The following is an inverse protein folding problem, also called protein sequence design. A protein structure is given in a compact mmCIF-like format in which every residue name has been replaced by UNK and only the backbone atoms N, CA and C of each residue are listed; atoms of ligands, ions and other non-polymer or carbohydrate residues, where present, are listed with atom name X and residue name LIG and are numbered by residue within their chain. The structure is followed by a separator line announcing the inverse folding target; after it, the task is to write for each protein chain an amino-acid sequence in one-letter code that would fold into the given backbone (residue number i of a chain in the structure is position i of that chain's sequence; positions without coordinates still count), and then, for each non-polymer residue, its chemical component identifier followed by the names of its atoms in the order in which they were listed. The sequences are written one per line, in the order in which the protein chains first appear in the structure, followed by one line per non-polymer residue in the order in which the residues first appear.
data_IF_275342214956
#
_entry.id   IF_275342214956
#
_cell.length_a   1.000
_cell.length_b   1.000
_cell.length_c   1.000
_cell.angle_alpha   90.00
_cell.angle_beta   90.00
_cell.angle_gamma   90.00
#
_symmetry.space_group_name_H-M   'P 1'
#
loop_
_entity.id
_entity.type
_entity.pdbx_description
1 polymer ?
#
# COMPACT_ATOMS: atom_id res chain seq x y z
N UNK A 1 -38.56 5.15 52.90
CA UNK A 1 -38.94 4.25 51.80
C UNK A 1 -37.98 3.79 50.75
N UNK A 2 -37.61 2.11 50.38
CA UNK A 2 -36.82 1.64 50.49
C UNK A 2 -36.01 1.22 48.85
N UNK A 3 -34.91 1.12 48.76
CA UNK A 3 -34.43 1.09 47.38
C UNK A 3 -34.77 -0.34 46.87
N UNK A 4 -36.34 -0.64 46.42
CA UNK A 4 -36.93 -1.70 46.07
C UNK A 4 -37.92 -1.69 44.68
N UNK A 5 -38.31 -0.10 44.15
CA UNK A 5 -38.96 -0.20 42.79
C UNK A 5 -37.47 0.45 41.73
N UNK A 6 -36.70 0.39 41.66
CA UNK A 6 -35.86 1.17 40.65
C UNK A 6 -35.50 -0.37 39.85
N UNK A 7 -34.87 -0.83 40.69
CA UNK A 7 -34.39 -2.17 40.09
C UNK A 7 -35.00 -3.00 39.77
N UNK A 8 -36.68 -3.42 39.51
CA UNK A 8 -37.59 -4.09 38.87
C UNK A 8 -38.32 -3.95 37.61
N UNK A 9 -37.50 -3.32 36.82
CA UNK A 9 -37.56 -2.85 35.30
C UNK A 9 -36.44 -3.37 34.54
N UNK A 10 -35.06 -3.98 34.82
CA UNK A 10 -33.95 -3.91 34.11
C UNK A 10 -33.43 -5.57 33.60
N UNK A 11 -33.74 -6.37 34.34
CA UNK A 11 -33.07 -7.87 34.04
C UNK A 11 -34.61 -8.53 34.18
N UNK A 12 -35.27 -8.09 32.36
CA UNK A 12 -35.96 -9.31 31.71
C UNK A 12 -35.33 -9.14 30.40
N UNK A 13 -33.99 -10.20 30.47
CA UNK A 13 -33.60 -11.06 29.08
C UNK A 13 -32.87 -11.98 29.35
N UNK A 14 -33.17 -13.21 29.10
CA UNK A 14 -32.50 -14.68 28.88
C UNK A 14 -31.43 -15.18 28.77
N UNK A 15 -30.77 -15.67 29.92
CA UNK A 15 -30.15 -16.74 29.43
C UNK A 15 -28.87 -16.43 30.53
N UNK A 16 -29.50 -17.07 31.59
CA UNK A 16 -28.39 -18.14 32.51
C UNK A 16 -29.69 -18.90 34.07
N UNK A 17 -29.67 -20.31 33.72
CA UNK A 17 -30.50 -20.32 34.75
C UNK A 17 -31.08 -22.07 34.17
N UNK A 18 -30.01 -23.02 33.14
CA UNK A 18 -30.15 -24.23 32.91
C UNK A 18 -29.03 -25.08 33.31
N UNK A 19 -27.97 -24.58 34.64
CA UNK A 19 -27.57 -26.22 35.23
C UNK A 19 -28.08 -26.37 36.22
N UNK A 20 -28.51 -27.47 36.98
CA UNK A 20 -28.61 -28.06 38.13
C UNK A 20 -29.59 -28.48 38.16
N UNK A 21 -30.47 -29.46 37.50
CA UNK A 21 -31.51 -30.21 37.53
C UNK A 21 -30.98 -31.68 36.52
N UNK A 22 -30.76 -32.72 37.33
CA UNK A 22 -30.66 -33.98 36.11
C UNK A 22 -31.75 -34.59 35.47
N UNK A 23 -32.24 -34.43 34.37
CA UNK A 23 -32.97 -35.01 33.95
C UNK A 23 -32.61 -35.63 32.20
N UNK A 24 -32.41 -36.56 31.96
CA UNK A 24 -32.08 -37.12 30.57
C UNK A 24 -33.13 -37.47 29.97
N UNK A 25 -33.08 -36.32 28.76
CA UNK A 25 -33.88 -36.17 27.92
C UNK A 25 -33.25 -36.58 26.80
N UNK A 26 -33.22 -38.03 26.14
CA UNK A 26 -33.01 -38.66 25.01
C UNK A 26 -33.73 -37.69 23.55
N UNK A 27 -33.26 -36.66 23.21
CA UNK A 27 -33.55 -36.16 22.11
C UNK A 27 -32.69 -36.72 20.62
N UNK A 28 -33.68 -37.76 20.09
CA UNK A 28 -34.07 -38.54 19.24
C UNK A 28 -32.95 -37.75 17.97
N UNK A 29 -31.62 -37.91 17.41
CA UNK A 29 -30.73 -37.27 16.36
C UNK A 29 -32.20 -38.39 14.78
N UNK A 30 -32.68 -37.64 14.63
CA UNK A 30 -33.41 -37.33 13.18
C UNK A 30 -33.86 -36.69 12.55
N UNK A 31 -33.47 -35.49 11.66
CA UNK A 31 -33.81 -34.89 10.87
C UNK A 31 -34.31 -33.82 10.47
N UNK A 32 -33.07 -32.56 10.58
CA UNK A 32 -33.10 -31.60 9.96
C UNK A 32 -32.84 -30.22 10.38
N UNK A 33 -31.44 -30.29 9.28
CA UNK A 33 -30.79 -29.12 8.71
C UNK A 33 -30.03 -28.84 7.73
N UNK A 34 -30.83 -29.18 6.79
CA UNK A 34 -30.07 -28.82 4.97
C UNK A 34 -29.54 -27.64 5.28
N UNK A 35 -28.41 -27.12 5.90
CA UNK A 35 -27.95 -25.89 5.88
C UNK A 35 -26.48 -25.81 5.31
N UNK A 36 -26.14 -26.84 4.69
CA UNK A 36 -24.47 -27.11 4.10
C UNK A 36 -24.28 -27.16 2.16
N UNK A 37 -24.67 -26.53 1.54
CA UNK A 37 -24.16 -26.00 0.43
C UNK A 37 -23.80 -24.70 0.58
N UNK A 38 -24.09 -23.43 0.93
CA UNK A 38 -23.83 -22.42 0.92
C UNK A 38 -22.67 -21.82 1.45
N UNK A 39 -22.27 -23.00 2.83
CA UNK A 39 -21.06 -21.95 3.90
C UNK A 39 -19.96 -23.13 4.04
N UNK A 40 -19.99 -24.07 2.78
CA UNK A 40 -19.17 -24.90 1.87
C UNK A 40 -18.64 -24.84 0.87
N UNK A 41 -19.17 -23.81 0.12
CA UNK A 41 -18.61 -22.86 -0.92
C UNK A 41 -18.14 -21.73 -0.54
N UNK A 42 -18.95 -20.62 0.69
CA UNK A 42 -18.13 -19.70 0.85
C UNK A 42 -17.03 -20.23 1.81
N UNK A 43 -16.37 -20.95 2.25
CA UNK A 43 -15.27 -21.74 2.68
C UNK A 43 -14.41 -21.77 2.08
N UNK A 44 -14.67 -22.80 0.59
CA UNK A 44 -13.83 -22.80 -0.30
C UNK A 44 -12.91 -22.09 -0.94
N UNK A 45 -14.16 -20.97 -1.23
CA UNK A 45 -13.70 -19.76 -1.86
C UNK A 45 -12.81 -18.60 -1.38
N UNK A 46 -12.95 -19.18 0.57
CA UNK A 46 -11.83 -18.01 1.51
C UNK A 46 -10.81 -18.91 1.20
N UNK A 47 -10.35 -19.80 1.21
CA UNK A 47 -9.04 -20.74 0.77
C UNK A 47 -8.68 -20.78 -0.18
N UNK A 48 -9.30 -21.03 -1.14
CA UNK A 48 -8.92 -20.51 -2.26
C UNK A 48 -8.56 -18.86 -2.49
N UNK A 49 -8.90 -18.19 -2.24
CA UNK A 49 -8.28 -16.37 -2.05
C UNK A 49 -7.23 -16.50 -1.14
N UNK A 50 -6.91 -17.26 -0.21
CA UNK A 50 -5.97 -17.63 0.32
C UNK A 50 -4.38 -18.05 -0.10
N UNK A 51 -4.89 -19.24 -1.35
CA UNK A 51 -4.00 -19.71 -2.04
C UNK A 51 -3.50 -18.38 -3.39
N UNK A 52 -3.83 -17.81 -3.63
CA UNK A 52 -3.95 -17.01 -4.68
C UNK A 52 -2.67 -16.70 -4.94
N UNK A 53 -1.35 -16.17 -5.97
CA UNK A 53 -0.39 -16.28 -5.85
C UNK A 53 0.06 -14.35 -6.20
N UNK A 54 0.12 -13.64 -4.81
CA UNK A 54 0.58 -12.17 -4.02
C UNK A 54 0.67 -11.70 -5.52
N UNK A 55 1.39 -11.67 -6.66
CA UNK A 55 1.84 -11.25 -8.09
C UNK A 55 0.29 -10.99 -9.08
N UNK A 56 -0.18 -12.35 -8.86
CA UNK A 56 -1.57 -12.58 -9.59
C UNK A 56 -2.71 -11.43 -9.42
N UNK A 57 -2.57 -11.51 -7.90
CA UNK A 57 -3.71 -10.47 -7.10
C UNK A 57 -3.13 -8.90 -7.42
N UNK A 58 -1.92 -8.70 -7.26
CA UNK A 58 -1.50 -7.22 -7.90
C UNK A 58 -1.72 -6.69 -9.40
N UNK A 59 -1.18 -8.21 -10.34
CA UNK A 59 -1.59 -7.86 -11.65
C UNK A 59 -3.46 -7.51 -11.89
N UNK A 60 -3.97 -8.30 -10.81
CA UNK A 60 -5.16 -7.92 -11.15
C UNK A 60 -5.93 -6.30 -10.76
N UNK A 61 -5.28 -6.17 -9.58
CA UNK A 61 -5.46 -4.63 -9.15
C UNK A 61 -5.03 -3.83 -10.07
N UNK A 62 -3.57 -3.97 -10.69
CA UNK A 62 -3.15 -3.15 -11.94
C UNK A 62 -4.43 -2.73 -12.95
N UNK A 63 -4.76 -4.20 -13.35
CA UNK A 63 -5.84 -4.15 -14.54
C UNK A 63 -7.01 -3.39 -14.37
N UNK A 64 -7.95 -3.60 -12.86
CA UNK A 64 -8.89 -3.20 -12.21
C UNK A 64 -8.54 -1.26 -12.43
N UNK A 65 -7.74 -1.00 -12.02
CA UNK A 65 -7.20 0.30 -12.32
C UNK A 65 -7.01 1.26 -13.54
N UNK A 66 -6.36 0.52 -14.37
CA UNK A 66 -6.23 0.90 -15.70
C UNK A 66 -7.30 0.73 -16.35
N UNK A 67 -8.39 -0.05 -16.93
CA UNK A 67 -9.35 -0.47 -17.40
C UNK A 67 -10.52 0.88 -16.65
N UNK A 68 -10.44 0.92 -15.74
CA UNK A 68 -11.47 2.02 -14.98
C UNK A 68 -12.43 0.66 -14.76
N UNK A 69 -12.13 -0.50 -14.63
CA UNK A 69 -13.35 -1.20 -14.29
C UNK A 69 -14.20 -1.00 -12.82
N UNK A 70 -12.98 -0.13 -11.84
CA UNK A 70 -13.91 -0.04 -10.51
C UNK A 70 -13.79 1.58 -11.18
N UNK A 71 -14.98 2.10 -11.65
CA UNK A 71 -15.39 3.49 -12.38
C UNK A 71 -15.51 4.46 -11.03
N UNK A 72 -15.00 3.80 -9.31
CA UNK A 72 -14.95 4.98 -8.50
C UNK A 72 -13.71 4.71 -7.56
N UNK A 73 -12.36 4.32 -8.08
CA UNK A 73 -11.53 3.62 -6.38
C UNK A 73 -11.12 4.40 -5.71
N UNK A 74 -11.59 5.95 -6.24
CA UNK A 74 -10.93 7.23 -5.70
C UNK A 74 -12.39 8.74 -5.35
N UNK A 75 -13.90 8.10 -5.28
CA UNK A 75 -14.43 7.85 -4.79
C UNK A 75 -14.84 7.27 -3.14
N UNK A 76 -14.24 5.92 -3.41
CA UNK A 76 -14.78 5.12 -1.88
C UNK A 76 -13.19 5.29 -1.07
N UNK A 77 -12.33 5.21 -1.64
CA UNK A 77 -10.67 5.09 -1.02
C UNK A 77 -9.62 5.82 -1.37
N UNK A 78 -8.73 6.46 -0.51
CA UNK A 78 -7.87 7.57 -0.87
C UNK A 78 -6.49 6.71 -1.42
N UNK A 79 -6.08 5.78 -1.88
CA UNK A 79 -5.10 4.94 -2.39
C UNK A 79 -5.53 3.40 -2.30
N UNK A 80 -4.88 2.90 -2.92
CA UNK A 80 -5.28 1.10 -3.10
C UNK A 80 -3.34 0.52 -3.03
N UNK A 81 -2.85 -0.22 -2.13
CA UNK A 81 -1.91 -1.26 -2.15
C UNK A 81 -1.38 -1.78 -2.69
N UNK A 82 -0.44 -2.01 -3.40
CA UNK A 82 -0.33 -3.41 -4.25
C UNK A 82 0.72 -4.30 -3.06
N UNK A 83 -0.22 -5.07 -2.94
CA UNK A 83 0.56 -6.99 -2.08
C UNK A 83 1.55 -7.42 -2.59
N UNK A 84 3.23 -6.68 -3.47
CA UNK A 84 4.39 -6.87 -3.76
C UNK A 84 5.36 -6.17 -3.67
N UNK A 85 6.80 -7.15 -3.32
CA UNK A 85 7.50 -6.07 -2.60
C UNK A 85 8.53 -5.48 -4.27
N UNK A 86 9.05 -4.35 -4.70
CA UNK A 86 9.61 -4.28 -5.30
C UNK A 86 11.04 -3.80 -4.81
N UNK A 87 11.85 -4.72 -5.63
CA UNK A 87 13.36 -5.09 -4.55
C UNK A 87 14.65 -3.57 -5.50
N UNK A 88 13.93 -3.52 -6.89
CA UNK A 88 14.75 -1.95 -7.00
C UNK A 88 14.42 -0.69 -6.53
N UNK A 89 13.45 -0.84 -5.73
CA UNK A 89 13.07 0.95 -5.10
C UNK A 89 14.17 1.24 -4.18
N UNK A 90 14.82 0.42 -3.14
CA UNK A 90 15.57 1.42 -2.54
C UNK A 90 17.05 1.61 -2.97
N UNK A 91 17.48 0.42 -3.82
CA UNK A 91 18.76 1.16 -4.99
C UNK A 91 18.39 2.59 -5.78
N UNK A 92 17.21 2.57 -6.42
CA UNK A 92 16.82 3.68 -7.21
C UNK A 92 16.99 4.80 -6.42
N UNK A 93 16.54 4.96 -5.78
CA UNK A 93 16.16 6.35 -4.67
C UNK A 93 17.23 6.60 -3.37
N UNK A 94 18.15 5.86 -3.69
CA UNK A 94 19.44 5.94 -2.27
C UNK A 94 19.85 7.61 -2.36
N UNK A 95 20.26 8.13 -3.07
CA UNK A 95 20.49 9.90 -3.21
C UNK A 95 19.32 10.02 -2.30
N UNK A 96 17.99 10.42 -2.48
CA UNK A 96 16.89 10.62 -2.31
C UNK A 96 16.59 10.41 -0.32
N UNK A 97 17.01 9.17 -0.11
CA UNK A 97 17.12 8.29 1.11
C UNK A 97 17.96 8.84 2.04
N UNK A 98 19.23 9.86 1.05
CA UNK A 98 20.30 9.32 2.25
C UNK A 98 20.61 11.33 2.41
N UNK A 99 20.00 11.71 1.40
CA UNK A 99 19.14 13.42 1.46
C UNK A 99 18.61 13.32 2.97
N UNK A 100 17.34 12.81 2.30
CA UNK A 100 16.49 12.68 3.87
C UNK A 100 16.52 12.10 5.19
N UNK A 101 17.89 11.29 5.53
CA UNK A 101 18.57 11.43 6.78
C UNK A 101 18.93 12.63 7.08
N UNK A 102 19.92 12.76 6.54
CA UNK A 102 20.54 13.89 6.70
C UNK A 102 19.70 15.30 7.43
N UNK A 103 18.80 15.89 6.49
CA UNK A 103 17.60 16.64 6.78
C UNK A 103 16.84 15.85 7.85
N UNK A 104 16.39 14.58 8.59
CA UNK A 104 16.17 14.23 9.21
C UNK A 104 16.76 14.63 10.70
N UNK A 105 18.38 14.06 10.65
CA UNK A 105 19.17 14.65 11.98
C UNK A 105 18.94 16.31 11.91
N UNK A 106 18.79 16.91 10.69
CA UNK A 106 19.07 18.66 11.13
C UNK A 106 17.16 18.46 11.92
N UNK A 107 16.26 18.33 11.86
CA UNK A 107 15.28 18.14 12.04
C UNK A 107 14.83 17.82 13.62
N UNK A 108 15.92 16.54 13.49
CA UNK A 108 15.81 16.00 15.17
C UNK A 108 16.45 17.24 16.22
N UNK A 109 17.27 17.96 15.76
CA UNK A 109 18.18 18.76 16.75
C UNK A 109 17.23 20.03 16.88
N UNK A 110 16.54 20.51 15.56
CA UNK A 110 15.74 22.09 15.57
C UNK A 110 14.16 21.58 15.92
N UNK A 111 13.71 20.65 15.68
CA UNK A 111 12.42 20.35 16.28
C UNK A 111 11.44 20.92 14.93
N UNK A 112 9.99 20.43 15.07
CA UNK A 112 9.23 20.73 13.59
C UNK A 112 8.18 21.54 14.50
N UNK A 113 8.83 22.94 14.67
CA UNK A 113 8.03 23.78 15.55
C UNK A 113 7.19 24.57 14.52
N UNK A 114 5.71 25.43 14.94
CA UNK A 114 5.12 25.71 14.00
C UNK A 114 5.03 27.35 13.05
N UNK A 115 6.08 27.90 12.64
CA UNK A 115 6.77 28.77 11.94
C UNK A 115 8.09 28.61 11.52
N UNK A 116 8.89 27.73 10.98
CA UNK A 116 10.32 27.54 10.87
C UNK A 116 9.88 27.45 9.04
N UNK A 117 10.27 28.81 8.68
CA UNK A 117 10.93 28.96 7.31
C UNK A 117 11.87 27.97 6.89
N UNK A 118 13.14 28.01 8.07
CA UNK A 118 13.88 26.46 7.67
C UNK A 118 13.61 25.44 7.15
N UNK A 119 12.45 25.14 8.04
CA UNK A 119 11.79 23.60 7.33
C UNK A 119 11.04 23.39 6.13
N UNK A 120 10.52 24.63 5.73
CA UNK A 120 9.84 24.56 4.39
C UNK A 120 11.17 24.71 3.46
N UNK A 121 12.50 25.42 3.86
CA UNK A 121 13.63 25.69 2.94
C UNK A 121 14.27 24.00 2.76
N UNK A 122 14.40 23.71 4.15
CA UNK A 122 15.54 21.90 4.10
C UNK A 122 14.02 21.02 3.23
N UNK A 123 12.72 21.21 3.54
CA UNK A 123 11.93 20.49 2.89
C UNK A 123 11.97 20.67 1.02
N UNK A 124 11.69 21.97 0.64
CA UNK A 124 12.22 22.39 -0.56
C UNK A 124 13.15 21.85 -1.05
N UNK A 125 14.61 21.77 -0.57
CA UNK A 125 15.51 21.28 -0.99
C UNK A 125 15.75 19.94 -1.04
N UNK A 126 15.08 19.04 -0.65
CA UNK A 126 14.83 17.61 -0.89
C UNK A 126 13.86 17.41 -2.08
N UNK A 127 13.03 17.72 -2.29
CA UNK A 127 11.97 17.94 -3.74
C UNK A 127 12.61 18.48 -4.98
N UNK A 128 13.05 19.48 -5.06
CA UNK A 128 13.84 20.44 -5.60
C UNK A 128 14.48 19.52 -6.80
N UNK A 129 16.11 18.50 -6.34
CA UNK A 129 16.61 17.89 -6.94
C UNK A 129 16.16 16.60 -7.70
N UNK A 130 15.37 16.04 -7.11
CA UNK A 130 15.09 14.60 -7.74
C UNK A 130 13.28 14.90 -8.33
N UNK A 131 13.33 14.65 -9.68
CA UNK A 131 12.08 14.85 -10.31
C UNK A 131 11.04 13.77 -10.21
N UNK A 132 11.24 12.53 -9.74
CA UNK A 132 10.64 11.49 -9.64
C UNK A 132 10.30 11.99 -7.92
N UNK A 133 10.63 12.63 -7.14
CA UNK A 133 10.36 12.83 -5.50
C UNK A 133 8.88 14.30 -6.16
N UNK A 134 7.69 13.23 -5.61
CA UNK A 134 6.21 13.75 -5.82
C UNK A 134 5.43 14.62 -4.71
N UNK A 135 6.10 14.39 -3.58
CA UNK A 135 6.25 14.94 -2.27
C UNK A 135 6.56 14.82 -1.84
N UNK A 136 6.98 15.63 -0.28
CA UNK A 136 7.76 15.64 0.52
C UNK A 136 7.08 16.50 1.90
N UNK A 137 7.28 15.87 3.10
CA UNK A 137 6.32 16.31 4.37
C UNK A 137 6.99 16.10 5.62
N UNK A 138 6.96 17.47 6.62
CA UNK A 138 7.78 16.76 7.69
C UNK A 138 6.21 17.09 8.96
N UNK A 139 6.12 15.98 9.57
CA UNK A 139 4.79 16.43 10.69
C UNK A 139 5.25 15.75 11.79
N UNK A 140 4.71 16.40 13.04
CA UNK A 140 5.13 16.38 14.21
C UNK A 140 3.43 16.40 15.06
N UNK A 141 3.54 15.39 15.68
CA UNK A 141 2.25 14.72 16.26
C UNK A 141 2.30 14.74 18.10
N UNK A 142 0.91 14.86 18.48
CA UNK A 142 1.16 14.61 19.65
C UNK A 142 1.28 12.94 20.17
N UNK A 143 1.57 12.46 20.98
CA UNK A 143 2.25 11.33 21.15
C UNK A 143 0.74 10.86 21.87
N UNK A 144 0.55 11.47 22.86
CA UNK A 144 -1.28 10.60 23.53
C UNK A 144 -2.28 11.07 22.89
N UNK A 145 -2.25 12.04 21.96
CA UNK A 145 -3.69 12.11 21.17
C UNK A 145 -3.74 11.66 19.67
N UNK A 146 -2.41 11.42 19.07
CA UNK A 146 -2.41 11.47 17.87
C UNK A 146 -2.75 12.40 16.96
N UNK A 147 -3.07 13.45 17.59
CA UNK A 147 -3.45 14.65 16.49
C UNK A 147 -2.07 15.58 16.16
N UNK A 148 -2.21 16.13 14.88
CA UNK A 148 -0.59 16.63 13.90
C UNK A 148 -0.89 17.59 14.60
N UNK A 149 0.18 18.40 15.41
CA UNK A 149 0.57 19.20 16.08
C UNK A 149 0.83 20.38 15.29
N UNK A 150 1.43 20.04 14.43
CA UNK A 150 2.46 20.68 13.19
C UNK A 150 2.61 20.12 11.67
N UNK A 151 2.21 20.74 10.54
CA UNK A 151 3.32 20.12 9.13
C UNK A 151 3.44 21.32 8.14
N UNK A 152 4.66 20.65 7.33
CA UNK A 152 5.03 21.64 6.12
C UNK A 152 5.31 20.28 5.21
N UNK A 153 4.93 21.05 3.91
CA UNK A 153 5.46 20.14 2.43
C UNK A 153 5.56 20.60 1.26
N UNK A 154 6.08 20.09 0.42
CA UNK A 154 5.77 20.53 -0.88
C UNK A 154 5.11 19.15 -1.56
N UNK A 155 4.84 19.81 -2.54
CA UNK A 155 4.09 18.62 -3.68
C UNK A 155 4.72 19.29 -4.90
N UNK A 156 5.06 18.60 -5.62
CA UNK A 156 5.43 18.54 -7.07
C UNK A 156 4.29 18.42 -8.16
N UNK A 157 4.12 19.21 -9.39
CA UNK A 157 3.06 18.53 -10.03
C UNK A 157 3.49 18.66 -11.44
N UNK A 158 3.63 17.31 -12.23
CA UNK A 158 4.25 17.29 -13.77
C UNK A 158 2.83 17.76 -14.59
N UNK A 159 3.11 18.97 -15.20
CA UNK A 159 2.18 19.33 -16.47
C UNK A 159 2.83 19.08 -17.83
N UNK A 160 1.29 18.74 -18.86
CA UNK A 160 1.65 17.88 -19.65
C UNK A 160 2.50 18.66 -20.89
N UNK A 161 2.66 19.66 -20.57
CA UNK A 161 4.77 20.55 -21.49
C UNK A 161 5.45 19.89 -20.80
N UNK A 162 5.55 19.23 -19.32
CA UNK A 162 6.43 18.69 -19.20
C UNK A 162 7.62 19.97 -17.88
N UNK A 163 6.92 20.96 -17.55
CA UNK A 163 6.77 21.75 -16.32
C UNK A 163 6.87 21.26 -15.58
N UNK A 164 7.36 21.37 -14.47
CA UNK A 164 7.12 20.79 -12.60
C UNK A 164 7.36 22.32 -12.02
N UNK A 165 6.14 22.26 -11.29
CA UNK A 165 5.56 23.41 -9.67
C UNK A 165 5.57 22.56 -8.54
N UNK A 166 6.30 23.71 -8.29
CA UNK A 166 6.81 22.80 -6.51
C UNK A 166 5.28 23.83 -5.70
N UNK A 167 4.60 23.38 -5.29
CA UNK A 167 3.53 23.66 -4.18
C UNK A 167 3.79 23.31 -2.67
N UNK A 168 3.68 24.44 -2.27
CA UNK A 168 3.23 24.56 -0.66
C UNK A 168 2.15 23.73 -0.28
N UNK A 169 2.33 22.72 0.70
CA UNK A 169 1.27 22.09 0.89
C UNK A 169 0.65 22.69 2.23
N UNK A 170 -0.40 23.36 2.23
CA UNK A 170 -0.95 24.07 3.35
C UNK A 170 -1.02 23.17 4.81
N UNK A 171 -0.63 23.66 6.00
CA UNK A 171 -1.25 23.33 7.22
C UNK A 171 -1.41 22.06 7.15
N UNK A 172 -1.49 21.57 8.68
CA UNK A 172 -2.39 20.54 9.70
C UNK A 172 -3.57 19.62 9.18
N UNK A 173 -4.51 20.52 8.35
CA UNK A 173 -5.67 20.29 8.18
C UNK A 173 -5.67 18.54 7.01
N UNK A 174 -4.33 18.63 6.49
CA UNK A 174 -4.20 17.99 5.35
C UNK A 174 -3.52 16.64 5.85
N UNK A 175 -3.33 16.67 6.94
CA UNK A 175 -2.93 15.43 8.08
C UNK A 175 -3.72 15.02 9.10
N UNK A 176 -4.94 15.65 9.08
CA UNK A 176 -6.12 15.33 10.24
C UNK A 176 -6.21 13.92 10.67
N UNK A 177 -5.96 13.15 9.37
CA UNK A 177 -6.15 11.71 9.55
C UNK A 177 -4.96 10.59 9.11
N UNK A 178 -4.18 10.52 10.10
CA UNK A 178 -2.64 9.99 9.18
C UNK A 178 -2.86 8.53 9.55
N UNK A 179 -3.20 7.66 10.35
CA UNK A 179 -4.28 5.90 10.27
C UNK A 179 -4.67 5.78 9.19
N UNK A 180 -5.17 6.41 8.29
CA UNK A 180 -5.33 6.23 6.87
C UNK A 180 -4.26 6.44 5.98
N UNK A 181 -3.43 6.81 6.06
CA UNK A 181 -2.22 7.14 5.45
C UNK A 181 -1.09 5.78 5.04
N UNK A 182 -0.83 5.43 3.96
CA UNK A 182 0.13 4.11 3.64
C UNK A 182 1.50 4.36 4.31
N UNK A 183 1.71 5.56 4.42
CA UNK A 183 3.46 5.64 4.92
C UNK A 183 3.04 5.81 6.40
N UNK A 184 2.20 6.14 7.24
CA UNK A 184 2.14 6.36 8.45
C UNK A 184 2.19 5.40 9.10
N UNK A 185 3.01 4.28 10.16
CA UNK A 185 2.79 3.61 11.18
C UNK A 185 2.41 3.85 12.62
N UNK A 186 1.20 3.41 12.98
CA UNK A 186 0.74 3.72 13.98
C UNK A 186 1.28 2.58 14.98
N UNK A 187 1.82 3.45 16.50
CA UNK A 187 1.85 2.48 17.14
C UNK A 187 1.04 1.68 17.77
N UNK A 188 1.55 0.56 17.74
CA UNK A 188 0.79 -0.98 18.37
C UNK A 188 -0.61 -0.90 18.83
N UNK A 189 -1.19 -0.51 18.84
CA UNK A 189 -2.37 -0.95 19.67
C UNK A 189 -3.09 -2.00 19.18
N UNK A 190 -2.97 -3.48 20.24
CA UNK A 190 -3.81 -4.48 20.32
C UNK A 190 -4.51 -4.80 19.43
N UNK A 191 -3.95 -5.90 18.90
CA UNK A 191 -4.73 -7.33 18.93
C UNK A 191 -5.14 -7.83 16.99
N UNK A 192 -5.15 -6.54 16.12
CA UNK A 192 -5.10 -6.54 14.76
C UNK A 192 -3.81 -7.11 13.97
N UNK A 193 -3.33 -7.90 13.04
CA UNK A 193 -2.48 -8.11 12.40
C UNK A 193 -2.08 -7.09 11.80
N UNK A 194 -0.86 -6.20 11.68
CA UNK A 194 -1.10 -4.95 11.16
C UNK A 194 -1.19 -5.17 9.66
N UNK A 195 -1.87 -5.08 8.55
CA UNK A 195 -1.71 -4.79 7.03
C UNK A 195 -0.54 -4.50 7.27
N UNK A 196 0.63 -5.30 6.07
CA UNK A 196 2.29 -4.98 6.22
C UNK A 196 2.03 -3.93 5.17
N UNK A 197 2.38 -2.64 5.61
CA UNK A 197 2.01 -1.51 5.32
C UNK A 197 3.59 -0.99 4.38
N UNK A 198 4.79 -2.36 5.33
CA UNK A 198 6.11 -2.29 4.77
C UNK A 198 6.40 -3.60 4.00
N UNK A 199 7.38 -2.85 3.03
CA UNK A 199 8.03 -4.35 2.47
C UNK A 199 8.91 -4.95 3.36
N UNK A 200 8.85 -6.55 3.40
CA UNK A 200 9.52 -7.33 4.68
C UNK A 200 11.08 -7.26 4.51
N UNK A 201 11.97 -6.52 3.49
CA UNK A 201 13.21 -6.83 2.58
C UNK A 201 13.95 -5.32 3.02
N UNK A 202 12.92 -4.49 2.99
CA UNK A 202 13.89 -2.79 3.02
C UNK A 202 14.89 -2.33 4.29
N UNK A 203 15.49 -3.30 4.86
CA UNK A 203 16.35 -2.78 6.55
C UNK A 203 18.02 -3.00 5.77
N UNK A 204 18.02 -1.99 4.63
CA UNK A 204 19.37 -1.57 4.41
C UNK A 204 20.13 -1.01 5.20
N UNK A 205 21.31 -1.60 6.26
CA UNK A 205 22.38 -1.12 6.88
C UNK A 205 22.76 0.41 6.39
N UNK A 206 21.76 1.11 6.79
CA UNK A 206 22.83 2.62 6.77
C UNK A 206 21.38 3.65 6.77
N UNK A 207 19.93 3.25 6.44
CA UNK A 207 19.11 3.77 6.74
C UNK A 207 18.03 4.11 7.74
N UNK A 208 17.84 5.22 8.26
CA UNK A 208 16.71 5.48 9.53
C UNK A 208 15.51 4.99 9.05
N UNK A 209 14.64 5.39 8.23
CA UNK A 209 13.17 4.65 7.61
C UNK A 209 12.84 3.85 7.11
N UNK A 210 11.88 3.34 6.93
CA UNK A 210 11.07 2.59 6.41
C UNK A 210 10.27 2.91 4.80
N UNK A 211 10.34 1.63 3.92
CA UNK A 211 9.64 1.94 2.78
C UNK A 211 8.11 1.34 2.46
N UNK A 212 7.46 1.96 2.06
CA UNK A 212 6.16 1.05 1.54
C UNK A 212 5.76 0.48 1.04
N UNK A 213 5.04 -0.39 1.18
CA UNK A 213 4.30 -0.99 -0.48
C UNK A 213 4.25 -0.30 -1.41
N UNK A 214 4.18 -0.38 -2.72
CA UNK A 214 3.74 0.62 -3.61
C UNK A 214 2.03 0.77 -4.00
N UNK A 215 1.69 1.75 -3.97
CA UNK A 215 0.27 1.92 -4.39
C UNK A 215 0.27 2.75 -5.05
N UNK A 216 -1.50 3.02 -5.65
CA UNK A 216 -1.46 3.81 -6.69
C UNK A 216 -2.39 4.90 -5.13
N UNK A 217 -1.74 6.34 -5.73
CA UNK A 217 -2.52 7.43 -5.11
C UNK A 217 -4.10 8.05 -5.76
N UNK A 218 -5.08 8.48 -5.19
CA UNK A 218 -5.84 8.78 -5.77
C UNK A 218 -5.53 10.64 -5.89
N UNK A 219 -5.03 11.02 -5.02
CA UNK A 219 -4.58 12.80 -4.78
C UNK A 219 -3.69 13.09 -5.86
N UNK A 220 -3.17 11.67 -6.64
CA UNK A 220 -1.91 12.62 -7.53
C UNK A 220 -1.99 11.30 -8.66
N UNK A 221 -2.99 10.80 -8.68
CA UNK A 221 -3.79 9.84 -10.05
C UNK A 221 -2.14 9.17 -10.37
N UNK A 222 -1.21 8.66 -9.65
CA UNK A 222 -0.28 8.26 -9.69
C UNK A 222 0.13 6.99 -8.89
N UNK A 223 1.21 5.95 -9.58
CA UNK A 223 1.75 5.02 -8.88
C UNK A 223 2.88 5.16 -7.72
N UNK A 224 2.86 5.13 -6.90
CA UNK A 224 3.73 6.12 -5.51
C UNK A 224 4.01 5.16 -4.26
N UNK A 225 5.47 5.17 -4.46
CA UNK A 225 6.21 4.50 -3.34
C UNK A 225 6.52 5.70 -2.04
N UNK A 226 6.45 5.58 -0.82
CA UNK A 226 7.07 6.57 0.26
C UNK A 226 8.09 5.68 1.20
N UNK A 227 9.30 6.84 1.07
CA UNK A 227 9.87 6.60 2.09
C UNK A 227 9.16 7.33 2.94
N UNK A 228 9.19 7.06 4.63
CA UNK A 228 9.16 7.10 6.29
C UNK A 228 10.10 7.09 6.74
N UNK A 229 10.60 8.47 7.76
CA UNK A 229 11.40 8.31 8.97
C UNK A 229 10.80 8.93 10.07
N UNK A 230 11.08 8.13 11.23
CA UNK A 230 10.97 9.36 12.35
C UNK A 230 12.28 10.37 12.68
N UNK A 231 11.52 11.01 13.27
CA UNK A 231 12.21 12.45 13.44
C UNK A 231 11.84 12.79 14.75
N UNK A 232 12.53 11.80 15.76
CA UNK A 232 12.36 11.80 17.31
C UNK A 232 13.56 13.38 17.86
N UNK A 233 13.01 14.21 18.47
CA UNK A 233 14.01 14.97 19.11
C UNK A 233 13.95 14.72 20.11
N UNK A 234 15.03 15.24 21.16
CA UNK A 234 14.65 15.61 22.53
C UNK A 234 14.11 16.44 23.38
N UNK A 235 13.81 17.53 22.74
CA UNK A 235 12.86 18.44 22.62
C UNK A 235 11.17 18.40 22.52
N UNK A 236 11.41 17.02 21.62
CA UNK A 236 9.63 16.62 21.60
C UNK A 236 9.24 15.67 22.48
N UNK A 237 10.18 14.66 23.02
CA UNK A 237 10.28 14.13 24.22
C UNK A 237 9.53 14.82 25.03
N UNK A 238 10.37 15.80 25.00
CA UNK A 238 9.84 17.09 26.63
C UNK A 238 8.59 17.18 26.43
N UNK A 239 7.71 17.55 25.12
CA UNK A 239 6.71 18.05 24.61
C UNK A 239 5.38 16.56 24.63
N UNK A 240 6.29 15.57 25.10
CA UNK A 240 5.24 14.14 24.65
C UNK A 240 4.69 14.31 22.93
N UNK A 241 5.79 14.98 21.83
CA UNK A 241 5.34 14.74 20.34
C UNK A 241 6.22 14.07 19.79
N UNK A 242 6.02 13.76 18.51
CA UNK A 242 6.89 12.40 17.31
C UNK A 242 6.83 13.31 16.53
N UNK A 243 8.02 13.21 15.65
CA UNK A 243 7.92 14.24 14.55
C UNK A 243 8.14 12.84 13.08
N UNK A 244 7.66 13.12 11.97
CA UNK A 244 7.79 11.85 10.92
C UNK A 244 7.95 13.07 9.79
N UNK A 245 9.39 12.49 8.93
CA UNK A 245 9.62 12.92 7.43
C UNK A 245 8.90 11.73 6.36
N UNK A 246 8.24 12.32 5.65
CA UNK A 246 7.94 11.65 4.19
C UNK A 246 7.80 12.18 3.30
N UNK A 247 8.79 10.83 2.29
CA UNK A 247 9.22 11.37 1.12
C UNK A 247 8.13 10.46 0.28
N UNK A 248 7.49 10.91 -1.13
CA UNK A 248 6.82 10.03 -1.96
C UNK A 248 7.62 10.29 -3.32
N UNK A 249 7.42 8.86 -4.07
CA UNK A 249 8.33 8.96 -5.53
C UNK A 249 7.19 8.30 -6.66
N UNK A 250 7.15 9.16 -7.47
CA UNK A 250 6.16 8.44 -8.71
C UNK A 250 7.02 7.37 -9.58
N UNK A 251 6.13 6.46 -9.25
CA UNK A 251 6.71 5.06 -10.22
C UNK A 251 6.02 5.10 -11.50
N UNK A 252 5.32 5.91 -11.71
CA UNK A 252 4.36 5.53 -12.77
C UNK A 252 4.71 5.19 -14.51
N UNK A 253 6.07 5.89 -14.20
CA UNK A 253 7.02 5.64 -15.79
C UNK A 253 7.48 4.69 -15.45
N UNK A 254 7.55 3.30 -14.81
CA UNK A 254 7.97 1.79 -15.02
C UNK A 254 6.59 1.03 -15.64
N UNK A 255 7.40 -0.06 -16.56
CA UNK A 255 6.34 -0.66 -16.55
C UNK A 255 6.52 -2.13 -16.32
N UNK A 256 5.33 -3.18 -16.48
CA UNK A 256 5.71 -4.12 -15.60
C UNK A 256 5.83 -5.18 -16.71
N UNK A 257 6.85 -5.64 -16.59
CA UNK A 257 7.50 -7.01 -17.06
C UNK A 257 7.03 -8.24 -16.66
N UNK A 258 6.03 -8.87 -17.40
CA UNK A 258 5.76 -10.28 -17.25
C UNK A 258 6.25 -11.66 -17.38
N UNK A 259 7.44 -11.35 -18.29
CA UNK A 259 8.21 -12.09 -19.02
C UNK A 259 9.40 -13.10 -18.07
N UNK A 260 9.66 -14.28 -18.42
CA UNK A 260 10.95 -14.48 -18.20
C UNK A 260 11.88 -13.96 -18.00
N UNK A 261 13.14 -14.21 -17.29
CA UNK A 261 14.37 -13.19 -16.99
C UNK A 261 15.08 -14.13 -18.02
N UNK A 262 15.11 -13.61 -19.32
CA UNK A 262 15.96 -13.88 -20.52
C UNK A 262 17.31 -12.75 -20.66
N UNK A 263 17.27 -11.97 -20.49
CA UNK A 263 18.24 -11.02 -20.17
C UNK A 263 18.19 -10.19 -19.34
N UNK A 264 19.38 -9.48 -18.95
CA UNK A 264 19.38 -8.57 -17.83
C UNK A 264 18.62 -7.54 -17.67
N UNK A 265 16.77 -7.38 -16.79
CA UNK A 265 16.11 -6.48 -17.12
C UNK A 265 16.24 -5.07 -17.00
N UNK A 266 16.13 -4.27 -18.01
CA UNK A 266 16.43 -2.64 -17.88
C UNK A 266 15.76 -2.36 -15.98
N UNK A 267 16.74 -2.78 -14.89
CA UNK A 267 15.97 -1.88 -13.71
C UNK A 267 15.61 -0.61 -13.81
N UNK A 268 16.06 0.30 -14.79
CA UNK A 268 15.76 1.67 -14.84
C UNK A 268 14.12 1.84 -15.05
N UNK A 269 13.71 1.07 -16.34
CA UNK A 269 12.26 1.48 -16.54
C UNK A 269 11.55 -0.11 -16.35
N UNK A 270 12.29 -1.10 -16.00
CA UNK A 270 10.76 -2.00 -15.82
C UNK A 270 10.65 -2.32 -14.18
N UNK A 271 9.40 -3.20 -13.66
CA UNK A 271 9.29 -3.82 -12.88
C UNK A 271 9.56 -4.94 -13.10
N UNK A 272 10.41 -5.62 -12.41
CA UNK A 272 11.19 -6.98 -12.15
C UNK A 272 9.90 -7.48 -11.32
N UNK A 273 8.98 -7.30 -10.20
CA UNK A 273 8.38 -7.92 -9.14
C UNK A 273 7.27 -9.10 -10.15
N UNK A 274 6.89 -8.98 -11.00
CA UNK A 274 6.39 -9.79 -12.02
C UNK A 274 6.52 -10.87 -12.79
N UNK A 275 8.04 -10.87 -12.92
CA UNK A 275 8.72 -11.43 -14.06
C UNK A 275 8.54 -12.98 -14.04
N UNK A 276 8.18 -14.13 -14.97
CA UNK A 276 7.42 -14.92 -15.14
C UNK A 276 5.81 -15.20 -14.48
N UNK A 277 5.45 -14.36 -14.28
CA UNK A 277 3.87 -14.25 -14.29
C UNK A 277 3.08 -14.41 -15.70
N UNK A 278 3.69 -14.58 -16.36
CA UNK A 278 2.99 -14.60 -18.13
C UNK A 278 2.09 -15.88 -18.33
N UNK A 279 1.37 -16.06 -19.16
CA UNK A 279 0.48 -17.37 -19.66
C UNK A 279 0.61 -17.85 -20.53
N UNK A 280 2.11 -17.51 -21.28
CA UNK A 280 2.71 -18.15 -22.29
C UNK A 280 2.64 -19.36 -22.13
N UNK A 281 2.36 -20.46 -23.06
CA UNK A 281 2.75 -21.67 -22.96
C UNK A 281 4.39 -21.99 -22.12
N UNK A 282 4.56 -23.06 -21.22
CA UNK A 282 6.17 -23.46 -20.97
C UNK A 282 7.29 -24.04 -22.09
N UNK A 283 6.13 -24.39 -23.05
CA UNK A 283 6.84 -25.64 -24.02
C UNK A 283 6.73 -24.99 -25.03
N UNK A 284 5.93 -24.77 -25.62
CA UNK A 284 5.87 -23.93 -27.00
C UNK A 284 5.51 -22.73 -27.37
N UNK A 285 5.66 -21.42 -26.35
CA UNK A 285 5.74 -20.46 -26.49
C UNK A 285 6.94 -19.93 -25.50
N UNK A 286 7.40 -18.96 -26.00
CA UNK A 286 7.90 -17.74 -25.68
C UNK A 286 7.55 -16.11 -25.48
N UNK A 287 7.39 -15.60 -24.40
CA UNK A 287 7.05 -14.43 -23.88
C UNK A 287 8.35 -13.79 -24.40
N UNK A 288 7.29 -12.28 -24.86
CA UNK A 288 8.28 -10.91 -25.24
C UNK A 288 7.67 -9.84 -24.77
N UNK A 289 8.27 -8.76 -24.21
CA UNK A 289 8.10 -7.95 -23.69
C UNK A 289 7.50 -6.58 -23.91
N UNK A 290 6.37 -6.69 -24.45
CA UNK A 290 5.89 -5.04 -24.57
C UNK A 290 6.08 -3.71 -23.94
N UNK A 291 7.08 -3.29 -24.37
CA UNK A 291 7.21 -1.76 -23.87
C UNK A 291 5.89 -0.75 -24.09
N UNK A 292 6.10 0.58 -23.79
CA UNK A 292 5.00 1.83 -23.94
C UNK A 292 3.36 1.36 -23.37
N UNK A 293 3.32 0.31 -22.88
CA UNK A 293 2.14 0.24 -21.81
C UNK A 293 2.02 0.02 -20.11
N UNK A 294 3.37 0.73 -19.61
CA UNK A 294 3.30 1.29 -18.19
C UNK A 294 3.06 0.30 -17.21
N UNK A 295 2.02 0.62 -16.66
CA UNK A 295 1.41 -0.36 -15.45
C UNK A 295 0.29 -0.93 -15.89
N UNK A 296 0.05 -1.88 -16.76
CA UNK A 296 -0.56 -2.59 -17.51
C UNK A 296 -0.49 -4.26 -17.37
N UNK A 297 -1.25 -4.89 -16.52
CA UNK A 297 -1.30 -6.69 -17.28
C UNK A 297 -1.14 -6.90 -18.93
N UNK A 298 -0.58 -7.99 -18.85
CA UNK A 298 -0.25 -8.60 -20.41
C UNK A 298 -0.11 -7.87 -20.95
N UNK A 299 1.17 -7.20 -21.03
CA UNK A 299 2.18 -6.10 -21.44
C UNK A 299 3.00 -7.48 -22.12
N UNK A 300 2.84 -8.38 -23.03
CA UNK A 300 3.41 -9.22 -23.86
C UNK A 300 2.79 -9.82 -24.82
N UNK A 301 3.89 -10.15 -25.87
CA UNK A 301 3.23 -11.39 -26.82
C UNK A 301 3.72 -12.84 -26.52
N UNK A 302 2.69 -14.04 -26.42
CA UNK A 302 3.16 -14.99 -26.75
C UNK A 302 3.69 -15.46 -28.20
N UNK A 303 4.80 -15.46 -28.71
CA UNK A 303 5.35 -16.36 -29.96
C UNK A 303 5.68 -17.92 -29.95
N UNK A 304 5.27 -18.51 -31.18
CA UNK A 304 5.33 -19.76 -30.97
C UNK A 304 6.74 -20.18 -30.74
N UNK A 305 7.52 -20.95 -30.13
CA UNK A 305 8.69 -21.41 -30.20
C UNK A 305 8.87 -22.09 -31.92
N UNK A 306 9.91 -22.43 -32.57
CA UNK A 306 10.59 -22.97 -33.40
C UNK A 306 9.70 -24.25 -34.06
N UNK A 307 9.56 -24.78 -34.83
CA UNK A 307 8.38 -26.36 -34.80
C UNK A 307 6.86 -26.54 -34.25
N UNK A 308 6.68 -24.92 -33.36
CA UNK A 308 5.06 -24.91 -33.18
C UNK A 308 4.51 -23.69 -33.82
N UNK A 309 3.03 -23.91 -33.62
CA UNK A 309 2.16 -23.33 -34.89
C UNK A 309 0.92 -22.68 -33.58
N UNK A 310 0.39 -21.73 -34.34
CA UNK A 310 -0.94 -21.66 -33.50
C UNK A 310 -1.88 -22.41 -34.33
N UNK A 311 -2.92 -22.85 -33.84
CA UNK A 311 -4.36 -24.07 -34.40
C UNK A 311 -4.68 -22.58 -35.61
N UNK A 312 -4.85 -21.57 -34.84
CA UNK A 312 -5.52 -20.35 -35.91
C UNK A 312 -4.53 -19.27 -36.89
N UNK A 313 -4.76 -18.43 -37.36
CA UNK A 313 -4.17 -17.69 -38.32
C UNK A 313 -3.32 -16.51 -37.52
N UNK A 314 -3.37 -16.56 -36.25
CA UNK A 314 -2.29 -15.46 -35.52
C UNK A 314 -1.37 -15.98 -35.67
N UNK A 315 -0.58 -14.76 -35.61
CA UNK A 315 1.19 -14.97 -35.20
C UNK A 315 1.70 -15.07 -33.61
N UNK A 316 0.50 -14.59 -32.99
CA UNK A 316 1.17 -14.83 -31.80
C UNK A 316 -0.31 -14.32 -30.96
N UNK A 317 0.06 -14.60 -29.44
CA UNK A 317 -1.02 -14.28 -28.28
C UNK A 317 -0.68 -13.13 -27.73
N UNK A 318 -1.65 -12.03 -27.20
CA UNK A 318 -1.64 -10.74 -26.57
C UNK A 318 -1.87 -11.52 -25.12
N UNK A 319 -0.87 -11.20 -24.43
CA UNK A 319 -1.01 -10.95 -22.79
C UNK A 319 -2.22 -10.40 -22.10
N UNK A 320 -2.94 -9.57 -23.06
CA UNK A 320 -4.02 -8.67 -22.32
C UNK A 320 -5.32 -9.31 -22.16
N UNK A 321 -5.63 -10.46 -23.26
CA UNK A 321 -6.42 -11.61 -23.51
C UNK A 321 -6.60 -13.06 -22.80
N UNK A 322 -5.72 -12.75 -21.76
CA UNK A 322 -5.61 -13.79 -20.79
C UNK A 322 -5.57 -13.39 -19.41
#
# INVERSE_FOLDING_TARGET
MKLSDLVQRLLASSALHAALTGTTFRITLNEAFEGRPLIRKENRREEARKNEDPREVALQSINDITTNNMGSLCVTEDYRILPVNLPSVPERFEDSTQRADMAAAVIQELGINHKDELLKVLLRGLITPDRKMIAVRAVAMNMTTSGVINSAGWKAEIFRDNRRVINHIPGPELYTRLDSKPWYQPSVTSGGKPIPQRGRNYRHHGHQGWWTLPYYSCFTNAWTVSYALCCGTKVLLYYRAKGFLGLDFNLTDLEVNQCDMRSKPNYDSQLTAFLGTHKCHNKTSNCEFKDGNGWARGSYLCHCRPGYYFPQKHKSLNGTIV
#
